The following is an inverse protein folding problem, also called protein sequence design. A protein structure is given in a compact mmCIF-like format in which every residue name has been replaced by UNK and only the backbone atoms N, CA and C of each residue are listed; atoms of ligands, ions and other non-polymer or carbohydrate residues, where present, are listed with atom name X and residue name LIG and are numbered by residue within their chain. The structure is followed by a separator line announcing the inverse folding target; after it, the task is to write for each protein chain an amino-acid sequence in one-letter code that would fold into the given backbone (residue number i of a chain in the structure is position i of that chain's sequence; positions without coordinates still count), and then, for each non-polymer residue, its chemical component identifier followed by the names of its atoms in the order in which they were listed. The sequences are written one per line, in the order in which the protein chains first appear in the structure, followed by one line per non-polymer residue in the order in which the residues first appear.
data_IF_327754319617
#
_entry.id   IF_327754319617
#
_cell.length_a   1.000
_cell.length_b   1.000
_cell.length_c   1.000
_cell.angle_alpha   90.00
_cell.angle_beta   90.00
_cell.angle_gamma   90.00
#
_symmetry.space_group_name_H-M   'P 1'
#
loop_
_entity.id
_entity.type
_entity.pdbx_description
1 polymer ?
#
# COMPACT_ATOMS: atom_id res chain seq x y z
N UNK A 1 -27.91 25.83 -44.91
CA UNK A 1 -28.57 25.30 -44.14
C UNK A 1 -27.31 24.20 -43.92
N UNK A 2 -26.83 23.45 -42.98
CA UNK A 2 -26.43 22.41 -42.04
C UNK A 2 -24.98 22.78 -42.20
N UNK A 3 -24.52 22.34 -41.32
CA UNK A 3 -24.55 22.46 -39.94
C UNK A 3 -22.76 21.81 -39.41
N UNK A 4 -22.86 22.15 -37.97
CA UNK A 4 -21.57 22.38 -36.76
C UNK A 4 -20.93 20.80 -37.16
N UNK A 5 -19.87 20.79 -36.63
CA UNK A 5 -19.36 20.42 -35.59
C UNK A 5 -17.67 20.63 -35.35
N UNK A 6 -16.75 21.51 -34.91
CA UNK A 6 -15.53 21.72 -34.35
C UNK A 6 -15.01 21.04 -33.89
N UNK A 7 -14.07 19.28 -33.99
CA UNK A 7 -13.17 17.84 -33.09
C UNK A 7 -12.70 19.04 -32.52
N UNK A 8 -13.20 19.63 -31.39
CA UNK A 8 -12.61 19.90 -30.23
C UNK A 8 -11.72 18.71 -29.46
N UNK A 9 -11.21 17.93 -30.23
CA UNK A 9 -10.45 17.14 -29.27
C UNK A 9 -9.39 17.27 -28.45
N UNK A 10 -10.04 17.73 -26.97
CA UNK A 10 -9.13 17.77 -25.68
C UNK A 10 -8.01 16.91 -25.53
N UNK A 11 -7.45 16.91 -26.22
CA UNK A 11 -6.29 15.98 -25.56
C UNK A 11 -5.37 15.91 -24.22
N UNK A 12 -6.21 15.42 -23.62
CA UNK A 12 -6.05 15.53 -21.89
C UNK A 12 -4.84 14.13 -21.94
N UNK A 13 -3.46 14.95 -21.82
CA UNK A 13 -1.95 14.28 -21.34
C UNK A 13 -2.75 13.63 -20.05
N UNK A 14 -2.86 12.56 -19.93
CA UNK A 14 -2.81 11.50 -19.13
C UNK A 14 -1.49 11.47 -18.32
N UNK A 15 -0.27 11.54 -18.59
CA UNK A 15 0.70 12.37 -17.94
C UNK A 15 0.96 13.58 -17.31
N UNK A 16 0.10 14.48 -17.27
CA UNK A 16 0.14 15.55 -16.81
C UNK A 16 -0.77 15.36 -15.68
N UNK A 17 -2.10 15.02 -15.86
CA UNK A 17 -3.05 14.58 -14.83
C UNK A 17 -2.28 13.42 -13.63
N UNK A 18 -1.90 12.66 -14.29
CA UNK A 18 -0.70 11.34 -13.63
C UNK A 18 0.14 12.39 -12.10
N UNK A 19 0.94 13.36 -13.28
CA UNK A 19 1.67 13.81 -12.20
C UNK A 19 1.33 14.78 -11.35
N UNK A 20 0.11 15.62 -11.41
CA UNK A 20 -0.58 16.28 -10.60
C UNK A 20 -1.56 15.53 -9.59
N UNK A 21 -1.28 14.56 -9.62
CA UNK A 21 -1.89 13.41 -8.21
C UNK A 21 -0.64 12.80 -7.50
N UNK A 22 0.40 13.53 -8.15
CA UNK A 22 1.68 12.66 -7.13
C UNK A 22 2.27 13.01 -5.89
N UNK A 23 1.79 14.24 -5.69
CA UNK A 23 2.52 14.86 -4.16
C UNK A 23 1.77 14.22 -3.34
N UNK A 24 0.32 14.16 -2.78
CA UNK A 24 -0.52 14.32 -1.72
C UNK A 24 -1.21 13.18 -1.64
N UNK A 25 -1.85 12.65 -3.01
CA UNK A 25 -2.73 11.27 -3.33
C UNK A 25 -2.35 10.77 -3.52
N UNK A 26 -1.01 10.59 -3.83
CA UNK A 26 0.04 8.99 -4.05
C UNK A 26 0.31 8.07 -2.89
N UNK A 27 0.34 8.93 -1.63
CA UNK A 27 0.60 8.29 -0.60
C UNK A 27 -0.67 7.56 0.05
N UNK A 28 -1.72 8.32 -0.04
CA UNK A 28 -3.12 7.77 0.54
C UNK A 28 -3.50 6.53 -0.72
N UNK A 29 -3.18 6.65 -1.15
CA UNK A 29 -3.83 5.17 -3.09
C UNK A 29 -2.86 4.34 -2.59
N UNK A 30 -1.12 4.54 -2.40
CA UNK A 30 -0.37 3.34 -1.46
C UNK A 30 -1.44 2.95 -0.63
N UNK A 31 -1.10 3.72 0.63
CA UNK A 31 -1.64 3.21 1.81
C UNK A 31 -3.37 2.19 1.69
N UNK A 32 -4.03 3.02 0.82
CA UNK A 32 -5.31 2.44 0.35
C UNK A 32 -5.15 0.89 -0.33
N UNK A 33 -4.39 1.16 -0.75
CA UNK A 33 -4.12 -0.31 -1.88
C UNK A 33 -3.39 -1.98 -0.95
N UNK A 34 -4.94 -2.23 -0.36
CA UNK A 34 -4.62 -3.24 0.90
C UNK A 34 -3.27 -4.31 0.29
N UNK A 35 -3.83 -4.75 -1.16
CA UNK A 35 -3.10 -5.77 -1.87
C UNK A 35 -2.00 -5.67 -2.02
N UNK A 36 -1.43 -4.26 -2.35
CA UNK A 36 -0.18 -3.97 -1.98
C UNK A 36 0.48 -4.05 -0.77
N UNK A 37 -0.08 -3.48 0.49
CA UNK A 37 0.46 -3.27 1.93
C UNK A 37 0.69 -4.67 1.80
N UNK A 38 -0.17 -5.76 1.92
CA UNK A 38 -0.42 -7.28 2.07
C UNK A 38 1.12 -7.99 1.77
N UNK A 39 0.97 -7.82 0.73
CA UNK A 39 2.27 -8.27 -0.52
C UNK A 39 3.80 -7.68 0.00
N UNK A 40 3.61 -6.43 0.54
CA UNK A 40 5.20 -5.71 1.37
C UNK A 40 5.31 -6.23 2.29
N UNK A 41 4.06 -6.81 3.52
CA UNK A 41 4.19 -7.15 4.60
C UNK A 41 4.79 -9.01 4.54
N UNK A 42 4.28 -9.08 3.92
CA UNK A 42 5.02 -10.67 3.25
C UNK A 42 6.38 -10.70 2.96
N UNK A 43 6.80 -10.15 1.98
CA UNK A 43 8.17 -9.71 1.62
C UNK A 43 8.88 -9.15 2.80
N UNK A 44 8.27 -8.86 3.58
CA UNK A 44 8.75 -8.00 4.72
C UNK A 44 9.62 -6.45 4.13
N UNK A 45 9.20 -5.91 3.29
CA UNK A 45 9.67 -4.86 2.14
C UNK A 45 8.86 -3.53 2.55
N UNK A 46 8.97 -2.40 2.90
CA UNK A 46 8.88 -1.36 3.10
C UNK A 46 7.53 -0.99 1.55
N UNK A 47 6.17 -0.77 1.60
CA UNK A 47 5.24 -0.04 0.44
C UNK A 47 6.13 1.40 0.07
N UNK A 48 5.93 2.39 0.45
CA UNK A 48 6.85 3.38 0.20
C UNK A 48 8.59 3.45 -0.74
N UNK A 49 9.60 3.17 0.28
CA UNK A 49 10.48 2.89 0.17
C UNK A 49 11.36 1.85 -0.59
N UNK A 50 10.23 0.90 -0.37
CA UNK A 50 10.99 -0.46 -1.30
C UNK A 50 11.55 -1.58 -0.53
N UNK A 51 12.59 -1.22 0.41
CA UNK A 51 13.62 -0.96 1.21
C UNK A 51 13.31 -2.72 2.23
N UNK A 52 13.97 -3.82 2.14
CA UNK A 52 13.48 -4.99 2.95
C UNK A 52 13.90 -4.57 4.11
N UNK A 53 13.18 -4.92 5.54
CA UNK A 53 13.23 -4.79 6.84
C UNK A 53 13.21 -5.93 7.45
N UNK A 54 13.56 -6.26 8.60
CA UNK A 54 13.68 -7.61 9.39
C UNK A 54 12.36 -7.54 9.77
N UNK A 55 11.64 -6.59 10.39
CA UNK A 55 10.54 -5.57 11.05
C UNK A 55 9.65 -5.23 9.91
N UNK A 56 8.16 -5.53 9.52
CA UNK A 56 7.45 -4.74 9.12
C UNK A 56 6.27 -4.57 9.55
N UNK A 57 5.64 -3.99 10.25
CA UNK A 57 4.61 -3.88 11.33
C UNK A 57 3.33 -3.64 10.08
N UNK A 58 2.23 -3.85 10.52
CA UNK A 58 0.81 -4.30 10.41
C UNK A 58 0.29 -3.06 9.33
N UNK A 59 0.80 -1.94 9.26
CA UNK A 59 0.56 -0.64 8.24
C UNK A 59 1.64 -1.33 6.98
N UNK A 60 1.95 -1.98 6.99
CA UNK A 60 3.06 -2.37 5.75
C UNK A 60 4.80 -1.29 5.66
N UNK A 61 4.87 -0.33 6.58
CA UNK A 61 5.62 0.58 5.92
C UNK A 61 6.92 0.26 7.37
N UNK A 62 8.00 0.69 7.05
CA UNK A 62 9.35 0.98 8.01
C UNK A 62 8.77 2.27 8.95
N UNK A 63 9.44 2.02 9.82
CA UNK A 63 8.98 3.20 11.16
C UNK A 63 9.83 4.41 10.35
N UNK A 64 10.43 4.40 9.52
CA UNK A 64 11.23 6.06 9.18
C UNK A 64 9.83 6.62 8.21
N UNK A 65 9.59 6.00 7.39
CA UNK A 65 8.29 6.51 6.18
C UNK A 65 7.17 6.18 7.41
N UNK A 66 6.68 5.66 8.02
CA UNK A 66 5.48 5.55 9.35
C UNK A 66 5.36 7.28 9.94
N UNK A 67 6.76 7.55 10.39
CA UNK A 67 6.82 8.40 11.04
C UNK A 67 6.69 9.89 10.37
N UNK A 68 7.12 10.32 8.84
CA UNK A 68 7.02 10.85 8.10
C UNK A 68 5.55 11.23 7.40
N UNK A 69 4.55 10.53 7.82
CA UNK A 69 3.41 10.47 7.26
C UNK A 69 2.91 11.55 8.40
N UNK A 70 2.05 12.42 7.58
CA UNK A 70 1.11 13.43 8.25
C UNK A 70 0.05 12.54 9.21
N UNK A 71 -0.67 13.59 10.58
CA UNK A 71 -1.67 12.89 11.09
C UNK A 71 -2.67 12.50 10.31
N UNK A 72 -3.26 12.88 9.17
CA UNK A 72 -4.10 12.29 8.57
C UNK A 72 -3.96 10.79 7.67
N UNK A 73 -2.73 10.97 6.91
CA UNK A 73 -2.40 9.72 6.32
C UNK A 73 -1.88 8.60 7.45
N UNK A 74 -1.37 8.80 8.57
CA UNK A 74 -1.12 7.50 9.75
C UNK A 74 -2.72 6.88 10.09
N UNK A 75 -3.72 8.18 10.34
CA UNK A 75 -5.12 7.60 10.53
C UNK A 75 -5.66 6.52 9.38
N UNK A 76 -5.18 6.82 8.25
CA UNK A 76 -5.63 5.80 7.45
C UNK A 76 -4.81 4.68 7.12
N UNK A 77 -3.46 4.53 7.28
CA UNK A 77 -2.70 3.52 7.41
C UNK A 77 -2.94 2.50 9.16
N UNK A 78 -3.45 3.02 9.79
CA UNK A 78 -3.73 2.46 10.81
C UNK A 78 -5.23 1.71 11.17
N UNK A 79 -6.07 2.57 10.22
CA UNK A 79 -7.31 1.91 10.05
C UNK A 79 -7.10 0.68 8.94
N UNK A 80 -6.44 0.53 8.27
CA UNK A 80 -6.01 -0.03 7.15
C UNK A 80 -5.75 -1.19 7.83
N UNK A 81 -5.25 -1.05 8.88
CA UNK A 81 -3.90 -1.99 9.51
C UNK A 81 -4.76 -2.70 10.53
N UNK A 82 -6.11 -2.31 10.78
CA UNK A 82 -6.87 -2.91 11.93
C UNK A 82 -7.25 -4.40 11.26
N UNK A 83 -7.32 -4.14 9.87
CA UNK A 83 -8.48 -4.63 9.16
C UNK A 83 -7.43 -6.17 8.68
N UNK A 84 -5.99 -6.51 8.91
CA UNK A 84 -5.43 -7.43 8.82
C UNK A 84 -4.70 -8.43 9.95
N UNK A 85 -4.93 -9.41 9.62
CA UNK A 85 -4.59 -10.85 10.83
C UNK A 85 -2.90 -11.04 10.08
N UNK A 86 -2.12 -11.02 10.98
CA UNK A 86 -0.88 -11.83 10.97
C UNK A 86 -0.78 -13.00 11.67
N UNK A 87 -0.74 -14.11 11.50
CA UNK A 87 -0.70 -15.39 11.63
C UNK A 87 1.24 -15.96 11.44
N UNK A 88 1.94 -16.14 12.64
CA UNK A 88 3.16 -16.39 12.71
C UNK A 88 3.41 -17.48 12.87
N UNK A 89 3.12 -18.53 11.72
CA UNK A 89 3.36 -20.04 11.87
C UNK A 89 5.01 -20.76 12.39
N UNK A 90 4.85 -20.95 13.02
CA UNK A 90 6.19 -21.64 13.76
C UNK A 90 6.11 -23.11 13.56
N UNK A 91 7.32 -23.74 12.61
CA UNK A 91 7.40 -25.18 13.03
C UNK A 91 8.50 -25.58 13.41
N UNK A 92 8.24 -26.77 14.64
CA UNK A 92 9.29 -27.52 14.52
C UNK A 92 9.51 -28.55 14.35
N UNK A 93 10.55 -28.89 13.58
CA UNK A 93 10.27 -30.50 12.87
C UNK A 93 10.97 -31.30 14.03
N UNK A 94 11.32 -31.05 14.90
CA UNK A 94 11.29 -31.99 16.35
C UNK A 94 9.86 -32.43 17.00
N UNK A 95 8.52 -31.28 16.49
CA UNK A 95 7.51 -32.01 17.12
C UNK A 95 6.64 -31.86 15.49
N UNK A 96 6.81 -32.37 14.83
CA UNK A 96 6.14 -32.49 13.54
C UNK A 96 5.37 -33.70 13.54
N UNK A 97 5.13 -34.43 14.56
CA UNK A 97 4.84 -35.96 15.18
C UNK A 97 3.58 -36.10 15.83
N UNK A 98 3.42 -35.14 16.64
CA UNK A 98 2.53 -35.58 17.93
C UNK A 98 0.77 -34.94 17.26
N UNK A 99 0.19 -35.92 16.16
CA UNK A 99 -1.32 -35.27 16.64
C UNK A 99 -1.33 -35.47 17.75
N UNK A 100 -2.04 -34.00 18.66
CA UNK A 100 -2.78 -33.56 19.42
C UNK A 100 -4.13 -34.27 19.31
N UNK A 101 -4.45 -35.59 20.61
CA UNK A 101 -5.68 -35.98 20.49
C UNK A 101 -6.26 -35.56 21.66
#
# INVERSE_FOLDING_TARGET
MKSDLGDNHKIVQLEQVRKARSGEDNIIAILKDTKRIAIAIQQRTCALCNNMRMCVNKTGLCAECYLNLSPKEKKIADEEARHKKVELKVTDDRWAGTKDY
#
